data_IF_130014972205
#
_entry.id   IF_130014972205
#
_cell.length_a   1.000
_cell.length_b   1.000
_cell.length_c   1.000
_cell.angle_alpha   90.00
_cell.angle_beta   90.00
_cell.angle_gamma   90.00
#
_symmetry.space_group_name_H-M   'P 1'
#
loop_
_entity.id
_entity.type
_entity.pdbx_description
1 polymer ?
#
# COMPACT_ATOMS: atom_id res chain seq x y z
N UNK A 1 11.69 60.17 16.18
CA UNK A 1 10.21 59.55 16.76
C UNK A 1 9.26 59.23 15.47
N UNK A 2 9.27 58.14 14.87
CA UNK A 2 8.73 57.35 13.74
C UNK A 2 6.89 56.73 14.36
N UNK A 3 6.24 57.62 13.65
CA UNK A 3 5.17 56.05 14.29
C UNK A 3 4.70 54.91 12.78
N UNK A 4 5.04 53.87 13.30
CA UNK A 4 5.10 52.53 12.17
C UNK A 4 3.65 52.36 12.34
N UNK A 5 3.16 52.40 10.84
CA UNK A 5 2.04 51.92 10.41
C UNK A 5 1.65 50.33 10.46
N UNK A 6 1.15 50.01 11.10
CA UNK A 6 0.98 48.32 11.07
C UNK A 6 -0.05 47.70 9.83
N UNK A 7 0.76 47.02 8.53
CA UNK A 7 -0.35 46.54 7.96
C UNK A 7 -0.73 45.31 8.21
N UNK A 8 -2.09 44.75 8.32
CA UNK A 8 -2.67 43.30 8.37
C UNK A 8 -2.89 42.79 7.27
N UNK A 9 -1.98 42.06 7.15
CA UNK A 9 -1.79 40.88 6.28
C UNK A 9 -3.03 39.91 6.30
N UNK A 10 -4.60 40.35 5.72
CA UNK A 10 -5.00 39.40 5.33
C UNK A 10 -4.80 37.82 4.34
N UNK A 11 -4.62 36.85 5.15
CA UNK A 11 -4.12 35.71 4.96
C UNK A 11 -5.32 34.82 4.54
N UNK A 12 -5.46 34.41 3.19
CA UNK A 12 -6.59 33.70 2.24
C UNK A 12 -6.53 32.40 2.66
N UNK A 13 -7.68 31.97 3.98
CA UNK A 13 -7.96 30.84 4.01
C UNK A 13 -8.75 30.21 2.69
N UNK A 14 -7.73 29.36 2.07
CA UNK A 14 -8.10 28.36 1.22
C UNK A 14 -9.36 27.30 1.65
N UNK A 15 -10.63 27.64 1.84
CA UNK A 15 -11.52 26.42 2.39
C UNK A 15 -11.50 25.45 1.32
N UNK A 16 -10.80 24.27 2.02
CA UNK A 16 -10.68 23.06 1.55
C UNK A 16 -12.21 22.38 1.26
N UNK A 17 -12.98 22.70 0.48
CA UNK A 17 -13.81 22.15 0.16
C UNK A 17 -13.78 20.78 0.17
N UNK A 18 -14.31 19.65 1.52
CA UNK A 18 -14.45 18.23 1.65
C UNK A 18 -15.34 17.98 0.20
N UNK A 19 -14.81 17.01 -0.35
CA UNK A 19 -15.39 16.23 -1.55
C UNK A 19 -16.12 15.46 -0.66
N UNK A 20 -17.67 14.98 -1.45
CA UNK A 20 -18.76 14.22 -0.87
C UNK A 20 -18.19 12.89 -0.92
N UNK A 21 -18.26 12.39 0.52
CA UNK A 21 -17.67 10.94 0.71
C UNK A 21 -18.42 9.93 -0.39
N UNK A 22 -17.96 9.76 -1.82
CA UNK A 22 -18.38 8.98 -2.33
C UNK A 22 -18.42 7.26 -1.60
N UNK A 23 -19.63 6.67 -1.93
CA UNK A 23 -19.80 5.65 -1.52
C UNK A 23 -18.39 4.42 -1.92
N UNK A 24 -17.49 3.66 -1.19
CA UNK A 24 -16.63 3.09 -1.42
C UNK A 24 -17.36 2.29 -2.97
N UNK A 25 -16.52 1.72 -4.25
CA UNK A 25 -17.18 1.09 -5.37
C UNK A 25 -17.45 -0.60 -4.40
N UNK A 26 -18.35 -1.55 -5.04
CA UNK A 26 -18.60 -2.14 -4.62
C UNK A 26 -17.54 -3.62 -4.65
N UNK A 27 -17.01 -4.26 -5.47
CA UNK A 27 -15.70 -4.43 -5.50
C UNK A 27 -14.32 -4.45 -4.41
N UNK A 28 -14.52 -2.95 -4.47
CA UNK A 28 -13.57 -2.61 -3.12
C UNK A 28 -13.89 -2.91 -1.73
N UNK A 29 -15.09 -3.19 -1.60
CA UNK A 29 -15.93 -3.40 -0.35
C UNK A 29 -15.84 -4.85 -0.12
N UNK A 30 -16.43 -5.72 -1.10
CA UNK A 30 -16.18 -6.98 -1.13
C UNK A 30 -14.45 -7.98 -1.16
N UNK A 31 -13.46 -6.35 -1.71
CA UNK A 31 -12.53 -6.93 -1.26
C UNK A 31 -11.80 -7.45 -0.36
N UNK A 32 -11.78 -6.05 0.73
CA UNK A 32 -11.86 -5.96 2.34
C UNK A 32 -12.77 -7.01 2.83
N UNK A 33 -14.11 -6.90 3.03
CA UNK A 33 -14.71 -8.34 3.63
C UNK A 33 -14.32 -9.55 3.04
N UNK A 34 -13.80 -9.79 2.08
CA UNK A 34 -14.02 -11.41 1.89
C UNK A 34 -12.47 -12.38 1.97
N UNK A 35 -11.57 -11.49 2.91
CA UNK A 35 -10.21 -11.89 3.24
C UNK A 35 -10.26 -12.84 4.46
N UNK A 36 -8.89 -13.49 4.20
CA UNK A 36 -8.70 -14.73 5.60
C UNK A 36 -8.66 -13.71 6.75
N UNK A 37 -8.08 -12.27 6.72
CA UNK A 37 -8.73 -11.80 7.99
C UNK A 37 -9.24 -10.60 7.80
N UNK A 38 -10.01 -10.51 8.62
CA UNK A 38 -11.23 -9.09 9.28
C UNK A 38 -10.47 -8.04 9.34
N UNK A 39 -11.28 -7.02 8.29
CA UNK A 39 -10.99 -5.52 8.51
C UNK A 39 -11.38 -5.09 10.01
N UNK A 40 -10.54 -4.63 10.80
CA UNK A 40 -10.74 -4.35 11.79
C UNK A 40 -10.81 -3.35 12.06
N UNK A 41 -11.22 -2.47 13.33
CA UNK A 41 -10.94 -1.11 14.50
C UNK A 41 -9.23 -0.79 14.36
N UNK A 42 -8.78 0.38 13.68
CA UNK A 42 -7.28 0.11 14.06
C UNK A 42 -6.71 0.40 15.43
N UNK A 43 -7.50 0.58 16.79
CA UNK A 43 -6.92 0.99 17.68
C UNK A 43 -7.58 -0.26 18.76
N UNK A 44 -8.75 -0.28 18.69
CA UNK A 44 -9.70 -1.84 19.96
C UNK A 44 -9.25 -2.88 18.77
N UNK A 45 -9.76 -2.88 17.32
CA UNK A 45 -9.67 -4.40 16.49
C UNK A 45 -8.52 -5.47 17.23
N UNK A 46 -8.84 -6.56 17.01
CA UNK A 46 -7.97 -7.80 17.44
C UNK A 46 -8.40 -8.86 16.51
N UNK A 47 -7.01 -9.65 16.16
CA UNK A 47 -6.95 -11.08 15.49
C UNK A 47 -8.00 -10.49 13.86
N UNK A 48 -7.23 -8.95 13.08
CA UNK A 48 -7.78 -8.34 12.11
C UNK A 48 -6.36 -8.02 11.45
N UNK A 49 -6.63 -7.26 9.86
CA UNK A 49 -5.85 -6.18 9.59
C UNK A 49 -6.99 -4.58 9.52
N UNK A 50 -5.76 -3.76 9.35
CA UNK A 50 -6.67 -2.58 9.69
C UNK A 50 -4.80 -1.54 9.01
N UNK A 51 -5.45 -0.11 8.34
CA UNK A 51 -4.84 0.78 7.81
C UNK A 51 -4.37 1.44 8.39
N UNK A 52 -3.22 1.82 8.91
CA UNK A 52 -2.55 2.63 9.82
C UNK A 52 -2.18 4.02 8.91
N UNK A 53 -2.79 5.44 9.37
CA UNK A 53 -2.29 6.63 9.00
C UNK A 53 -0.75 6.57 8.08
N UNK A 54 -0.77 7.22 7.24
CA UNK A 54 0.41 7.14 6.22
C UNK A 54 1.65 8.10 7.19
N UNK A 55 1.54 8.54 7.51
CA UNK A 55 1.76 9.50 8.38
C UNK A 55 2.67 9.48 9.62
N UNK A 56 2.49 8.02 10.08
CA UNK A 56 2.73 6.92 10.89
C UNK A 56 3.95 6.57 10.43
N UNK A 57 5.04 6.54 8.77
CA UNK A 57 5.63 6.40 8.53
C UNK A 57 6.71 7.45 8.61
N UNK A 58 7.59 7.58 8.69
CA UNK A 58 8.92 8.49 8.62
C UNK A 58 9.84 8.05 7.03
N UNK A 59 9.50 8.82 5.97
CA UNK A 59 10.26 8.33 4.83
C UNK A 59 11.16 10.02 4.53
N UNK A 60 12.52 9.33 3.73
CA UNK A 60 13.06 9.93 2.97
C UNK A 60 12.49 11.00 2.21
N UNK A 61 12.81 12.62 2.80
CA UNK A 61 12.30 14.23 2.35
C UNK A 61 13.15 14.19 0.81
N UNK A 62 12.09 14.99 0.18
CA UNK A 62 13.03 15.36 -0.96
C UNK A 62 14.81 15.91 -0.81
N UNK A 63 14.85 16.32 0.42
CA UNK A 63 16.09 17.27 0.62
C UNK A 63 17.14 16.11 1.48
N UNK A 64 16.78 14.72 1.36
CA UNK A 64 17.18 13.79 2.34
C UNK A 64 19.12 13.77 2.24
N UNK A 65 19.13 14.20 0.95
CA UNK A 65 20.63 13.69 0.84
C UNK A 65 21.58 14.49 1.31
N UNK A 66 20.92 16.00 1.34
CA UNK A 66 21.86 17.32 1.48
C UNK A 66 21.29 17.05 3.50
N UNK A 67 20.39 17.38 3.94
CA UNK A 67 20.07 17.33 5.05
C UNK A 67 19.40 16.35 5.94
N UNK A 68 19.77 15.33 5.24
CA UNK A 68 19.64 13.70 6.43
C UNK A 68 18.45 13.73 7.17
N UNK A 69 16.85 14.85 6.82
CA UNK A 69 15.77 14.41 7.30
C UNK A 69 15.10 13.63 6.67
N UNK A 70 14.01 13.13 7.40
CA UNK A 70 12.73 12.40 7.03
C UNK A 70 11.28 13.24 7.20
N UNK A 71 10.91 12.89 6.64
CA UNK A 71 9.41 13.62 6.78
C UNK A 71 7.59 12.65 6.89
N UNK A 72 6.96 12.54 7.52
CA UNK A 72 5.94 12.03 7.11
C UNK A 72 5.94 11.54 5.83
N UNK A 73 5.22 10.15 5.54
CA UNK A 73 4.41 9.90 3.60
C UNK A 73 4.15 10.39 3.18
N UNK A 74 2.65 10.65 4.25
CA UNK A 74 1.34 11.58 3.94
C UNK A 74 0.42 10.43 3.27
N UNK A 75 -0.97 10.61 2.80
CA UNK A 75 -1.76 9.84 2.16
C UNK A 75 -0.91 8.50 1.13
N UNK A 76 -1.72 7.46 0.97
CA UNK A 76 -1.25 6.81 0.20
C UNK A 76 -1.50 6.98 -1.05
N UNK A 77 -0.73 5.96 -1.90
CA UNK A 77 -1.02 6.23 -3.50
C UNK A 77 -2.14 5.47 -3.69
N UNK A 78 -2.07 4.00 -2.94
CA UNK A 78 -3.23 2.92 -3.22
C UNK A 78 -3.66 2.47 -1.82
N UNK A 79 -5.31 2.40 -2.30
CA UNK A 79 -6.01 2.12 -1.19
C UNK A 79 -5.83 0.94 -0.59
N UNK A 80 -6.19 0.51 0.20
CA UNK A 80 -5.69 -0.82 0.33
C UNK A 80 -6.77 -1.71 0.70
N UNK A 81 -6.93 -2.43 0.11
CA UNK A 81 -8.03 -3.62 0.03
C UNK A 81 -8.17 -5.27 0.44
N UNK A 82 -7.26 -5.73 0.81
CA UNK A 82 -7.44 -6.19 1.75
C UNK A 82 -5.90 -7.14 2.25
N UNK A 83 -5.85 -8.10 3.08
CA UNK A 83 -4.72 -8.95 3.55
C UNK A 83 -5.14 -10.39 3.31
N UNK A 84 -4.35 -11.51 3.11
CA UNK A 84 -4.81 -12.74 2.85
C UNK A 84 -3.44 -13.72 3.92
N UNK A 85 -4.21 -14.88 4.53
CA UNK A 85 -2.49 -15.83 5.29
C UNK A 85 -3.19 -16.95 4.17
N UNK A 86 -2.31 -17.23 3.56
CA UNK A 86 -2.53 -18.38 2.41
C UNK A 86 -1.44 -19.25 2.83
N UNK A 87 -1.94 -20.59 2.90
CA UNK A 87 -1.08 -21.84 3.26
C UNK A 87 -1.39 -22.90 1.74
N UNK A 88 0.20 -22.92 0.88
CA UNK A 88 -0.24 -23.83 0.24
C UNK A 88 1.04 -25.11 0.03
N UNK A 89 0.68 -25.72 -1.10
CA UNK A 89 2.28 -27.21 -0.79
C UNK A 89 3.38 -26.59 -2.49
N UNK A 90 3.15 -25.80 -2.71
CA UNK A 90 3.45 -25.28 -3.60
C UNK A 90 3.99 -23.97 -3.28
N UNK A 91 5.39 -23.43 -3.97
CA UNK A 91 5.76 -21.96 -4.01
C UNK A 91 4.34 -20.75 -4.60
N UNK A 92 4.09 -19.72 -3.96
CA UNK A 92 3.18 -19.28 -5.22
C UNK A 92 3.50 -17.44 -5.35
N UNK A 93 4.13 -17.98 -6.39
CA UNK A 93 4.75 -16.34 -7.02
C UNK A 93 3.52 -15.51 -7.99
N UNK A 94 2.33 -15.64 -8.70
CA UNK A 94 1.62 -14.78 -9.39
C UNK A 94 0.07 -15.35 -8.39
N UNK A 95 -0.25 -14.07 -7.52
CA UNK A 95 -0.57 -14.82 -6.62
C UNK A 95 -2.20 -14.15 -6.95
N UNK A 96 -2.25 -12.92 -7.87
CA UNK A 96 -3.42 -12.47 -8.43
C UNK A 96 -3.89 -13.56 -9.76
N UNK A 97 -3.12 -13.57 -10.30
CA UNK A 97 -3.23 -14.89 -11.32
C UNK A 97 -4.00 -15.99 -10.73
N UNK A 98 -3.88 -16.36 -9.32
CA UNK A 98 -4.79 -17.93 -8.99
C UNK A 98 -6.35 -18.25 -9.11
N UNK A 99 -6.82 -19.10 -9.55
CA UNK A 99 -7.94 -19.16 -9.98
C UNK A 99 -8.99 -18.90 -9.10
N UNK A 100 -8.36 -19.00 -7.87
CA UNK A 100 -9.61 -18.94 -6.47
C UNK A 100 -9.02 -17.44 -5.97
N UNK A 101 -8.27 -15.86 -6.52
CA UNK A 101 -7.86 -15.22 -5.75
C UNK A 101 -9.32 -14.12 -5.45
N UNK A 102 -9.80 -13.86 -4.71
CA UNK A 102 -11.11 -12.86 -4.74
C UNK A 102 -10.77 -11.99 -4.57
N UNK A 103 -9.69 -11.21 -4.64
CA UNK A 103 -9.44 -9.30 -5.39
C UNK A 103 -10.05 -9.63 -6.77
N UNK A 104 -9.02 -10.00 -7.59
CA UNK A 104 -8.84 -10.44 -8.80
C UNK A 104 -10.36 -10.74 -9.34
N UNK A 105 -11.05 -11.55 -8.73
CA UNK A 105 -12.55 -11.80 -8.97
C UNK A 105 -13.51 -10.83 -8.62
N UNK A 106 -13.39 -10.18 -7.64
CA UNK A 106 -14.33 -9.04 -7.09
C UNK A 106 -14.51 -7.66 -8.59
N UNK A 107 -12.63 -7.56 -8.59
CA UNK A 107 -12.34 -6.33 -10.25
C UNK A 107 -12.63 -6.73 -10.95
N UNK A 108 -13.11 -8.61 -11.50
CA UNK A 108 -13.38 -8.57 -12.98
C UNK A 108 -14.81 -8.99 -12.66
N UNK A 109 -15.48 -9.14 -11.72
CA UNK A 109 -16.93 -8.89 -11.93
C UNK A 109 -17.65 -7.24 -12.11
N UNK A 110 -16.49 -6.63 -10.99
CA UNK A 110 -17.35 -5.00 -11.61
C UNK A 110 -16.67 -4.51 -13.22
N UNK A 111 -15.93 -5.00 -13.49
CA UNK A 111 -15.37 -5.13 -15.07
C UNK A 111 -16.77 -5.72 -15.95
N UNK A 112 -17.15 -6.41 -15.59
CA UNK A 112 -17.95 -7.26 -16.36
C UNK A 112 -18.95 -6.77 -16.50
N UNK A 113 -18.99 -6.02 -15.90
CA UNK A 113 -20.69 -4.77 -15.77
C UNK A 113 -20.66 -3.62 -16.12
N UNK A 114 -19.59 -3.10 -16.88
CA UNK A 114 -18.58 -2.00 -17.57
C UNK A 114 -18.01 -0.88 -15.95
N UNK A 115 -17.95 -1.27 -15.05
CA UNK A 115 -17.12 -0.60 -14.00
C UNK A 115 -16.32 -0.95 -13.60
N UNK A 116 -15.17 0.16 -13.37
CA UNK A 116 -13.69 -0.33 -12.38
C UNK A 116 -12.89 -0.34 -13.68
N UNK A 117 -12.93 0.12 -14.79
CA UNK A 117 -12.22 -0.39 -15.83
C UNK A 117 -10.85 0.42 -15.73
N UNK A 118 -11.06 1.41 -15.54
CA UNK A 118 -9.66 1.88 -14.90
C UNK A 118 -8.84 1.13 -13.77
N UNK A 119 -9.70 0.36 -12.85
CA UNK A 119 -8.61 0.15 -11.52
C UNK A 119 -7.54 -0.89 -11.72
N UNK A 120 -6.04 -0.76 -11.05
CA UNK A 120 -5.22 -1.48 -11.07
C UNK A 120 -4.87 -1.59 -9.61
N UNK A 121 -4.63 -2.93 -9.36
CA UNK A 121 -4.31 -4.16 -8.42
C UNK A 121 -2.71 -4.05 -8.06
N UNK A 122 -1.96 -4.09 -7.14
CA UNK A 122 -0.94 -4.56 -6.97
C UNK A 122 -1.01 -5.28 -5.74
N UNK A 123 -0.27 -6.27 -5.76
CA UNK A 123 0.06 -7.40 -4.55
C UNK A 123 1.21 -7.39 -4.12
N UNK A 124 1.58 -7.39 -2.87
CA UNK A 124 2.99 -7.73 -1.95
C UNK A 124 2.79 -9.38 -1.70
N UNK A 125 3.53 -10.16 -1.97
CA UNK A 125 3.37 -11.56 -1.57
C UNK A 125 4.59 -11.85 -0.65
N UNK A 126 4.63 -11.63 0.54
CA UNK A 126 5.85 -12.12 1.54
C UNK A 126 5.94 -13.29 2.11
N UNK A 127 6.46 -14.30 1.03
CA UNK A 127 5.94 -15.82 1.35
C UNK A 127 7.15 -16.34 2.15
N UNK A 128 6.80 -17.24 3.25
CA UNK A 128 8.12 -18.29 3.50
C UNK A 128 8.31 -19.76 3.38
N UNK A 129 9.19 -19.92 2.54
CA UNK A 129 8.97 -21.72 1.89
C UNK A 129 9.24 -22.55 2.90
N UNK A 130 8.63 -23.81 2.75
CA UNK A 130 8.95 -24.79 3.82
C UNK A 130 8.55 -26.14 3.33
N UNK A 131 8.16 -27.08 3.89
CA UNK A 131 6.66 -28.40 3.73
C UNK A 131 5.85 -27.48 3.29
N UNK A 132 5.53 -26.64 3.86
CA UNK A 132 4.47 -26.08 3.12
C UNK A 132 4.78 -24.58 2.98
N UNK A 133 4.40 -23.65 2.28
CA UNK A 133 4.60 -22.39 1.64
C UNK A 133 3.49 -21.41 2.62
N UNK A 134 4.36 -20.42 3.35
CA UNK A 134 3.25 -19.61 3.61
C UNK A 134 2.76 -18.67 3.08
N UNK A 135 1.83 -17.81 3.00
CA UNK A 135 2.31 -16.48 2.08
C UNK A 135 1.15 -15.23 3.18
N UNK A 136 2.28 -14.03 3.58
CA UNK A 136 1.15 -12.75 3.98
C UNK A 136 1.45 -11.80 2.74
N UNK A 137 0.13 -11.79 1.96
CA UNK A 137 -0.98 -11.29 0.55
C UNK A 137 -0.95 -9.97 1.30
N UNK A 138 -0.52 -8.50 0.94
CA UNK A 138 -0.90 -7.57 1.00
C UNK A 138 -1.54 -6.88 -0.42
N UNK A 139 -2.73 -6.64 -0.36
CA UNK A 139 -3.35 -6.10 -1.82
C UNK A 139 -3.95 -4.49 -1.75
N UNK A 140 -3.49 -3.86 -2.55
CA UNK A 140 -3.65 -2.31 -2.78
C UNK A 140 -3.96 -2.12 -4.16
N UNK A 141 -4.85 -1.02 -4.00
CA UNK A 141 -5.78 -0.63 -5.53
C UNK A 141 -5.46 0.95 -5.75
N UNK A 142 -5.84 1.57 -6.56
CA UNK A 142 -7.04 2.72 -7.38
C UNK A 142 -7.95 2.28 -8.48
N UNK A 143 -8.81 2.97 -8.47
CA UNK A 143 -10.00 3.33 -9.56
C UNK A 143 -9.24 4.53 -10.49
N UNK A 144 -8.17 5.18 -9.93
CA UNK A 144 -7.43 6.27 -11.12
C UNK A 144 -6.72 5.55 -11.83
N UNK A 145 -6.55 5.41 -13.27
CA UNK A 145 -5.52 5.43 -14.06
C UNK A 145 -3.70 5.73 -13.45
N UNK A 146 -3.11 5.25 -13.70
CA UNK A 146 -1.68 5.34 -13.13
C UNK A 146 -0.86 6.73 -14.27
N UNK A 147 -0.74 7.48 -13.32
CA UNK A 147 -0.71 9.10 -14.46
C UNK A 147 0.83 8.67 -15.27
N UNK A 148 0.91 8.78 -16.37
CA UNK A 148 2.33 8.32 -17.08
C UNK A 148 3.40 9.17 -16.94
N UNK A 149 4.40 8.56 -16.88
CA UNK A 149 5.82 9.28 -16.25
C UNK A 149 5.72 9.20 -14.79
N UNK A 150 4.55 8.93 -13.98
CA UNK A 150 5.12 8.79 -12.41
C UNK A 150 5.81 7.59 -11.92
N UNK A 151 6.45 7.57 -10.51
CA UNK A 151 7.50 6.96 -10.12
C UNK A 151 6.47 5.20 -10.02
N UNK A 152 5.51 4.94 -9.83
CA UNK A 152 4.24 3.97 -9.92
C UNK A 152 4.44 3.65 -11.40
N UNK A 153 4.00 4.45 -12.29
CA UNK A 153 4.02 4.29 -13.91
C UNK A 153 4.88 3.16 -14.07
N UNK A 154 6.35 4.28 -14.24
CA UNK A 154 7.54 3.37 -14.33
C UNK A 154 8.13 2.29 -13.80
N UNK A 155 7.46 2.50 -12.60
CA UNK A 155 7.68 1.02 -11.64
C UNK A 155 6.88 -0.49 -12.41
N UNK A 156 5.40 0.13 -12.65
CA UNK A 156 4.91 -1.09 -13.17
C UNK A 156 5.13 -1.60 -14.86
N UNK A 157 5.91 -0.69 -15.49
CA UNK A 157 6.20 -0.91 -17.21
C UNK A 157 7.65 -0.60 -17.15
N UNK A 158 8.71 -0.83 -15.89
CA UNK A 158 10.00 -0.81 -16.14
C UNK A 158 10.28 -2.44 -16.25
N UNK A 159 11.57 -2.62 -16.29
CA UNK A 159 12.49 -3.56 -15.83
C UNK A 159 12.44 -4.11 -14.34
N UNK A 160 12.85 -5.54 -13.90
CA UNK A 160 13.48 -6.25 -12.94
C UNK A 160 14.55 -5.04 -12.12
N UNK A 161 15.30 -4.51 -12.54
CA UNK A 161 16.64 -4.13 -12.49
C UNK A 161 16.07 -2.83 -11.69
N UNK A 162 15.25 -1.99 -12.50
CA UNK A 162 14.86 -0.80 -12.18
C UNK A 162 13.86 -0.91 -10.70
N UNK A 163 12.97 -2.04 -10.71
CA UNK A 163 12.05 -2.77 -9.71
C UNK A 163 12.71 -2.68 -8.35
N UNK A 164 13.54 -3.89 -8.60
CA UNK A 164 14.54 -4.08 -7.37
C UNK A 164 15.68 -2.92 -6.89
N UNK A 165 15.99 -1.93 -7.47
CA UNK A 165 16.13 -0.59 -7.50
C UNK A 165 15.41 0.23 -6.43
N UNK A 166 14.23 0.16 -6.64
CA UNK A 166 12.97 1.12 -6.37
C UNK A 166 12.43 0.88 -4.93
N UNK A 167 12.18 -0.82 -5.13
CA UNK A 167 10.80 -1.38 -4.38
C UNK A 167 12.09 -1.73 -2.92
N UNK A 168 11.16 -0.83 -1.65
CA UNK A 168 11.73 -0.76 -0.55
C UNK A 168 10.08 -0.64 0.32
N UNK A 169 10.15 -2.20 1.30
CA UNK A 169 9.19 -2.15 2.60
C UNK A 169 9.97 -1.59 3.57
N UNK A 170 8.54 -0.83 4.10
CA UNK A 170 9.10 -0.16 5.82
C UNK A 170 8.23 -0.59 6.50
N UNK A 171 8.48 -1.50 7.89
CA UNK A 171 7.46 -2.07 8.93
C UNK A 171 7.67 -1.48 9.93
N UNK A 172 7.12 -1.24 10.60
CA UNK A 172 6.08 -0.56 11.95
C UNK A 172 5.96 -1.30 12.78
N UNK A 173 6.90 -2.01 13.96
CA UNK A 173 5.88 -3.03 15.27
C UNK A 173 5.68 -2.23 15.81
N UNK A 174 4.80 -2.05 16.48
CA UNK A 174 4.11 -1.16 18.13
C UNK A 174 3.84 -2.40 18.85
N UNK A 175 3.25 -2.94 18.99
CA UNK A 175 3.00 -4.02 19.86
C UNK A 175 3.37 -5.31 18.97
N UNK A 176 4.66 -6.45 20.30
CA UNK A 176 4.83 -7.93 19.78
C UNK A 176 5.83 -8.27 20.63
N UNK A 177 5.69 -9.72 20.35
CA UNK A 177 7.35 -10.29 20.93
C UNK A 177 8.76 -9.19 21.09
N UNK A 178 9.38 -9.28 22.18
CA UNK A 178 10.53 -8.36 22.27
C UNK A 178 11.38 -8.52 21.53
N UNK A 179 11.65 -9.93 20.86
CA UNK A 179 12.63 -10.98 19.45
C UNK A 179 12.27 -9.85 18.67
N UNK A 180 11.00 -9.72 17.97
CA UNK A 180 10.75 -9.18 16.72
C UNK A 180 10.72 -7.41 16.61
N UNK A 181 10.33 -7.47 17.85
CA UNK A 181 10.51 -5.73 17.97
C UNK A 181 12.44 -5.14 17.94
N UNK A 182 13.08 -6.37 18.69
CA UNK A 182 14.64 -6.26 18.08
C UNK A 182 15.36 -6.29 17.04
N UNK A 183 14.90 -7.08 15.97
CA UNK A 183 14.62 -7.48 14.72
C UNK A 183 14.76 -6.20 13.47
N UNK A 184 13.09 -5.67 13.86
CA UNK A 184 13.17 -4.17 13.19
C UNK A 184 13.41 -3.00 13.82
N UNK A 185 14.24 -3.18 15.33
CA UNK A 185 14.84 -1.88 15.38
C UNK A 185 13.88 -0.54 15.98
N UNK A 186 14.03 0.32 16.87
CA UNK A 186 13.65 1.12 17.76
C UNK A 186 12.95 2.60 16.67
N UNK A 187 13.33 2.68 15.27
CA UNK A 187 13.19 3.53 14.25
C UNK A 187 12.34 2.42 13.02
N UNK A 188 12.29 1.47 13.05
CA UNK A 188 10.54 1.00 11.97
C UNK A 188 10.86 0.85 10.61
N UNK A 189 12.00 0.99 9.48
CA UNK A 189 12.14 0.72 8.85
C UNK A 189 13.69 -0.50 8.57
N UNK A 190 13.45 -1.72 8.56
CA UNK A 190 14.07 -2.60 8.04
C UNK A 190 13.71 -2.66 6.45
N UNK A 191 14.54 -2.44 5.51
CA UNK A 191 14.36 -2.61 4.60
C UNK A 191 14.60 -4.22 4.13
N UNK A 192 13.71 -4.65 3.86
CA UNK A 192 13.86 -6.35 3.71
C UNK A 192 14.09 -6.86 2.72
N UNK A 193 13.58 -5.66 1.63
CA UNK A 193 13.77 -6.17 -0.23
C UNK A 193 14.98 -6.65 -0.45
N UNK A 194 16.18 -5.97 -0.09
CA UNK A 194 17.32 -5.66 -0.69
C UNK A 194 18.00 -7.38 -0.72
N UNK A 195 17.43 -8.11 0.31
CA UNK A 195 18.11 -9.37 0.88
C UNK A 195 16.82 -10.62 0.59
N UNK A 196 16.31 -10.19 -0.49
CA UNK A 196 14.45 -10.89 -0.58
C UNK A 196 14.59 -11.11 -2.04
N UNK A 197 14.74 -13.10 -2.33
CA UNK A 197 14.57 -13.01 -4.12
C UNK A 197 13.20 -12.19 -4.00
N UNK A 198 12.72 -10.99 -4.86
CA UNK A 198 11.76 -10.14 -5.33
C UNK A 198 11.43 -11.00 -6.91
N UNK A 199 10.10 -11.44 -6.58
CA UNK A 199 9.70 -11.82 -8.78
C UNK A 199 8.23 -11.00 -8.79
N UNK A 200 8.34 -10.09 -9.58
CA UNK A 200 7.37 -9.09 -10.43
C UNK A 200 6.30 -9.88 -11.27
N UNK A 201 5.14 -10.38 -11.00
CA UNK A 201 4.39 -11.24 -11.96
C UNK A 201 3.62 -9.70 -12.25
N UNK A 202 3.34 -9.32 -13.88
CA UNK A 202 2.23 -8.61 -13.74
C UNK A 202 1.31 -9.67 -14.86
N UNK A 203 -0.03 -9.10 -14.39
CA UNK A 203 -0.93 -9.64 -15.24
C UNK A 203 -2.08 -9.14 -16.05
N UNK A 204 -2.33 -9.07 -17.16
CA UNK A 204 -3.05 -8.36 -18.23
C UNK A 204 -4.59 -9.26 -18.22
N UNK A 205 -5.51 -8.58 -17.53
CA UNK A 205 -6.97 -9.25 -17.27
C UNK A 205 -7.20 -8.70 -18.69
N UNK A 206 -7.21 -9.78 -20.04
CA UNK A 206 -7.65 -9.58 -20.99
C UNK A 206 -9.48 -9.20 -20.82
N UNK A 207 -9.46 -8.13 -21.57
CA UNK A 207 -11.12 -7.13 -21.59
C UNK A 207 -11.67 -8.30 -22.16
#
# INVERSE_FOLDING_TARGET
MCPTTKQKHRGSAIDSAAKPSASLPDWITDSKNGGSLQHVDLDTGTNGWASPPGNLFSLRSLNYLTKRQKAPAGDYLLSPLGMDWLKSTTKLDNVLARPDNRVSHALKKSQSQGKSMKSFVFAVNLQVPGKDHYSAVFYFGTEDPIPPGSLLYRFVNGDDAFRNQRFKIVNRIVKGPWIVKKAVGNYAACLLVRRLLTRFCTSLWDT
#
